data_IF_817620219858
#
_entry.id   IF_817620219858
#
_cell.length_a   1.000
_cell.length_b   1.000
_cell.length_c   1.000
_cell.angle_alpha   90.00
_cell.angle_beta   90.00
_cell.angle_gamma   90.00
#
_symmetry.space_group_name_H-M   'P 1'
#
loop_
_entity.id
_entity.type
_entity.pdbx_description
1 polymer ?
#
# COMPACT_ATOMS: atom_id res chain seq x y z
N UNK A 1 -3.18 14.88 7.64
CA UNK A 1 -2.68 13.90 7.19
C UNK A 1 -2.42 12.63 7.37
N UNK A 2 -2.94 11.51 7.23
CA UNK A 2 -2.66 9.97 7.51
C UNK A 2 -2.46 9.05 6.66
N UNK A 3 -1.86 8.29 7.02
CA UNK A 3 -1.26 7.44 5.88
C UNK A 3 -1.15 6.07 6.27
N UNK A 4 -1.61 5.50 5.45
CA UNK A 4 -1.59 3.93 5.55
C UNK A 4 -0.39 3.49 4.55
N UNK A 5 0.29 2.87 5.99
CA UNK A 5 1.73 2.46 5.93
C UNK A 5 1.09 0.67 5.55
N UNK A 6 1.72 -0.10 4.52
CA UNK A 6 1.97 -1.04 4.08
C UNK A 6 3.30 -1.67 3.81
N UNK A 7 3.61 -3.13 4.69
CA UNK A 7 5.12 -3.58 3.83
C UNK A 7 5.14 -5.34 4.05
N UNK A 8 5.36 -5.94 2.82
CA UNK A 8 5.39 -7.15 2.40
C UNK A 8 6.08 -7.64 2.24
N UNK A 9 6.52 -8.97 1.93
CA UNK A 9 7.75 -9.81 0.88
C UNK A 9 6.95 -9.77 -0.16
N UNK A 10 7.63 -10.13 -1.38
CA UNK A 10 6.89 -10.08 -2.46
C UNK A 10 7.62 -11.32 -3.49
N UNK A 11 7.50 -12.12 -4.33
CA UNK A 11 7.80 -13.29 -4.71
C UNK A 11 9.13 -12.41 -6.21
N UNK A 12 8.62 -11.34 -6.83
CA UNK A 12 9.24 -10.79 -7.89
C UNK A 12 8.62 -9.64 -7.85
N UNK A 13 9.50 -8.10 -7.28
CA UNK A 13 9.01 -6.95 -7.86
C UNK A 13 8.41 -6.21 -9.00
N UNK A 14 8.95 -6.48 -9.93
CA UNK A 14 8.38 -6.17 -11.19
C UNK A 14 6.76 -6.80 -11.54
N UNK A 15 6.63 -7.90 -11.05
CA UNK A 15 5.30 -8.77 -11.39
C UNK A 15 4.13 -7.89 -10.01
N UNK A 16 5.21 -7.14 -9.10
CA UNK A 16 4.28 -6.56 -7.79
C UNK A 16 3.43 -5.80 -8.65
N UNK A 17 4.64 -4.53 -8.98
CA UNK A 17 5.01 -2.92 -9.81
C UNK A 17 3.68 -2.92 -10.15
N UNK A 18 3.43 -4.26 -11.47
CA UNK A 18 2.73 -4.10 -12.46
C UNK A 18 1.09 -4.21 -12.08
N UNK A 19 1.20 -5.15 -10.76
CA UNK A 19 -0.33 -5.74 -10.14
C UNK A 19 -0.68 -4.14 -9.22
N UNK A 20 0.35 -3.97 -8.82
CA UNK A 20 -0.19 -2.31 -7.65
C UNK A 20 -0.34 -0.82 -8.85
N UNK A 21 0.42 -0.98 -10.18
CA UNK A 21 -0.03 0.12 -11.22
C UNK A 21 -1.66 -0.34 -11.59
N UNK A 22 -2.28 -1.33 -12.08
CA UNK A 22 -3.26 -1.51 -12.60
C UNK A 22 -4.50 -1.17 -11.34
N UNK A 23 -4.13 -0.53 -9.96
CA UNK A 23 -5.53 0.02 -9.74
C UNK A 23 -5.13 1.43 -9.14
N UNK A 24 -4.41 2.32 -9.91
CA UNK A 24 -3.73 3.44 -9.68
C UNK A 24 -4.90 4.63 -9.89
N UNK A 25 -6.09 4.31 -10.53
CA UNK A 25 -7.06 5.11 -10.95
C UNK A 25 -7.63 4.77 -9.42
N UNK A 26 -8.03 3.38 -8.91
CA UNK A 26 -9.05 3.32 -7.66
C UNK A 26 -8.01 3.60 -5.94
N UNK A 27 -6.93 3.85 -6.85
CA UNK A 27 -6.19 4.98 -5.24
C UNK A 27 -6.78 6.64 -5.37
N UNK A 28 -6.69 7.00 -6.87
CA UNK A 28 -7.18 8.11 -6.86
C UNK A 28 -8.40 8.34 -6.44
N UNK A 29 -9.41 7.60 -6.59
CA UNK A 29 -10.72 7.73 -6.64
C UNK A 29 -11.04 7.46 -5.25
N UNK A 30 -10.00 7.01 -4.56
CA UNK A 30 -10.38 6.66 -2.66
C UNK A 30 -9.90 7.20 -1.83
N UNK A 31 -9.64 8.35 -2.34
CA UNK A 31 -8.80 9.50 -1.72
C UNK A 31 -7.30 10.03 -1.35
N UNK A 32 -6.61 8.88 -1.99
CA UNK A 32 -5.02 9.08 -1.74
C UNK A 32 -4.67 9.90 -2.43
N UNK A 33 -3.61 10.90 -1.51
CA UNK A 33 -3.21 12.13 -2.01
C UNK A 33 -1.61 12.07 -2.87
N UNK A 34 -0.75 11.17 -2.19
CA UNK A 34 0.33 10.77 -2.37
C UNK A 34 0.25 9.43 -2.24
N UNK A 35 1.55 8.81 -2.87
CA UNK A 35 2.01 7.82 -2.57
C UNK A 35 3.42 7.43 -2.84
N UNK A 36 4.06 6.98 -1.96
CA UNK A 36 5.53 6.26 -1.64
C UNK A 36 5.81 4.90 -1.78
N UNK A 37 6.09 4.18 -2.89
CA UNK A 37 6.95 2.74 -3.06
C UNK A 37 8.49 2.88 -2.97
N UNK A 38 8.70 2.30 -1.72
CA UNK A 38 10.10 1.97 -1.03
C UNK A 38 10.20 0.57 -1.15
N UNK A 39 11.75 -0.19 -1.13
CA UNK A 39 11.97 -1.05 -0.56
C UNK A 39 13.37 -1.22 0.11
N UNK A 40 13.83 -1.73 0.86
CA UNK A 40 14.52 -1.98 1.60
C UNK A 40 16.20 -2.23 0.34
N UNK A 41 17.33 -1.62 0.52
CA UNK A 41 18.55 -1.25 0.08
C UNK A 41 19.03 -3.09 -0.27
N UNK A 42 19.03 -3.78 0.52
CA UNK A 42 19.34 -5.11 1.05
C UNK A 42 18.52 -6.18 0.64
N UNK A 43 17.14 -6.00 0.26
CA UNK A 43 16.17 -6.87 0.19
C UNK A 43 15.14 -6.43 -0.99
N UNK A 44 15.34 -6.61 -2.54
CA UNK A 44 14.85 -6.39 -3.50
C UNK A 44 13.23 -7.02 -3.45
N UNK A 45 13.09 -8.42 -2.65
CA UNK A 45 11.88 -8.86 -2.22
C UNK A 45 11.43 -8.42 -1.32
N UNK A 46 11.19 -7.27 -0.86
CA UNK A 46 10.13 -6.80 -0.40
C UNK A 46 9.82 -5.77 -0.10
N UNK A 47 8.85 -4.92 -0.20
CA UNK A 47 7.83 -3.70 -0.54
C UNK A 47 7.35 -3.00 0.68
N UNK A 48 7.55 -1.46 0.79
CA UNK A 48 7.12 -0.75 2.04
C UNK A 48 6.06 0.33 0.81
N UNK A 49 4.79 0.37 1.51
CA UNK A 49 4.12 1.42 0.62
C UNK A 49 3.81 2.46 1.45
N UNK A 50 3.32 3.93 1.20
CA UNK A 50 2.88 4.67 1.66
C UNK A 50 1.98 5.37 1.26
N UNK A 51 0.80 5.17 1.78
CA UNK A 51 -0.31 6.16 0.83
C UNK A 51 -1.19 6.97 1.87
N UNK A 52 -0.84 8.26 1.22
CA UNK A 52 -1.56 9.67 2.06
C UNK A 52 -2.83 9.82 2.06
N UNK A 53 -3.94 9.81 2.90
CA UNK A 53 -5.39 10.51 2.74
C UNK A 53 -5.72 11.89 3.93
N UNK A 54 -6.25 12.68 3.69
CA UNK A 54 -7.07 13.25 4.31
C UNK A 54 -7.50 13.01 5.66
N UNK A 55 -8.18 11.60 5.57
CA UNK A 55 -8.93 11.66 7.24
C UNK A 55 -8.37 9.80 7.13
N UNK A 56 -8.25 9.48 8.30
CA UNK A 56 -8.42 8.29 8.94
C UNK A 56 -9.09 7.49 8.31
N UNK A 57 -10.63 8.03 8.39
CA UNK A 57 -11.77 7.03 7.89
C UNK A 57 -11.45 6.60 6.57
N UNK A 58 -10.35 7.16 5.47
CA UNK A 58 -10.25 7.39 3.95
C UNK A 58 -9.58 6.18 4.10
N UNK A 59 -8.59 6.32 5.15
CA UNK A 59 -7.01 5.21 5.10
C UNK A 59 -8.06 4.05 5.73
N UNK A 60 -8.75 3.52 6.55
CA UNK A 60 -9.35 2.66 7.11
C UNK A 60 -10.16 2.18 6.08
N UNK A 61 -11.51 2.69 5.50
CA UNK A 61 -12.06 2.32 4.13
C UNK A 61 -10.77 1.72 3.13
N UNK A 62 -9.85 2.73 3.01
CA UNK A 62 -9.16 2.21 1.44
C UNK A 62 -8.32 0.12 2.13
N UNK A 63 -7.93 0.47 3.79
CA UNK A 63 -7.37 -0.82 4.25
C UNK A 63 -8.52 -1.84 4.05
N UNK A 64 -9.87 -1.84 4.42
CA UNK A 64 -10.59 -2.73 4.43
C UNK A 64 -10.75 -3.27 2.66
N UNK A 65 -10.72 -1.94 2.00
CA UNK A 65 -11.16 -2.50 0.34
C UNK A 65 -9.70 -3.68 -0.24
N UNK A 66 -9.13 -3.45 0.28
CA UNK A 66 -7.77 -4.21 -0.08
C UNK A 66 -7.68 -5.45 0.70
N UNK A 67 -8.02 -5.94 1.82
CA UNK A 67 -8.16 -6.85 2.51
C UNK A 67 -9.07 -7.87 1.74
N UNK A 68 -10.09 -6.71 1.92
CA UNK A 68 -11.64 -7.92 1.03
C UNK A 68 -11.58 -8.13 -0.56
N UNK A 69 -10.65 -7.58 -0.91
CA UNK A 69 -10.60 -7.61 -2.57
C UNK A 69 -9.59 -7.73 -3.47
N UNK A 70 -7.97 -7.28 -3.08
CA UNK A 70 -6.86 -7.58 -3.47
C UNK A 70 -5.91 -8.63 -2.72
N UNK A 71 -6.00 -8.42 -1.50
CA UNK A 71 -5.17 -9.54 -1.05
C UNK A 71 -5.90 -10.99 -0.68
N UNK A 72 -6.64 -10.33 -0.86
CA UNK A 72 -7.86 -12.49 -0.84
C UNK A 72 -7.71 -13.10 -2.38
N UNK A 73 -7.22 -12.23 -3.18
CA UNK A 73 -7.18 -12.48 -4.69
C UNK A 73 -5.92 -12.77 -4.62
N UNK A 74 -5.31 -14.17 -5.32
CA UNK A 74 -4.27 -14.29 -5.98
C UNK A 74 -4.15 -13.45 -7.66
N UNK A 75 -5.27 -13.44 -8.31
CA UNK A 75 -5.49 -12.69 -9.67
C UNK A 75 -5.07 -10.91 -9.34
N UNK A 76 -5.30 -10.59 -8.15
CA UNK A 76 -5.49 -8.91 -7.94
C UNK A 76 -4.04 -8.96 -6.96
N UNK A 77 -3.31 -9.81 -6.20
CA UNK A 77 -1.99 -10.15 -5.66
C UNK A 77 -1.34 -11.23 -5.82
N UNK A 78 -0.91 -10.96 -7.17
CA UNK A 78 -0.17 -12.19 -7.25
C UNK A 78 0.85 -12.23 -6.82
N UNK A 79 2.04 -11.62 -6.69
CA UNK A 79 3.27 -11.45 -6.30
C UNK A 79 3.30 -11.22 -4.65
N UNK A 80 2.39 -11.19 -4.17
CA UNK A 80 2.34 -10.87 -2.29
C UNK A 80 2.59 -12.25 -2.07
N UNK A 81 3.47 -12.54 -0.80
CA UNK A 81 3.70 -13.13 0.33
C UNK A 81 3.12 -13.13 1.56
N UNK A 82 2.57 -13.83 2.07
CA UNK A 82 2.18 -13.79 3.73
C UNK A 82 1.16 -12.77 3.38
N UNK A 83 0.89 -12.18 4.96
CA UNK A 83 -0.29 -11.46 5.30
C UNK A 83 0.87 -10.22 5.21
N UNK A 84 0.35 -8.78 4.29
CA UNK A 84 1.03 -7.38 4.43
C UNK A 84 0.80 -7.02 6.12
N UNK A 85 1.70 -6.45 6.96
CA UNK A 85 1.40 -5.95 7.93
C UNK A 85 1.53 -4.00 7.31
N UNK A 86 0.17 -3.74 7.93
CA UNK A 86 -0.14 -2.24 8.16
C UNK A 86 -0.66 -1.89 9.75
N UNK A 87 -0.34 -0.37 8.81
CA UNK A 87 -0.18 0.86 10.36
C UNK A 87 -1.14 1.64 9.79
N UNK A 88 -2.17 2.53 10.36
CA UNK A 88 -2.47 4.03 9.68
C UNK A 88 -1.83 5.17 10.81
N UNK A 89 -0.94 6.07 10.38
CA UNK A 89 -0.06 6.94 10.89
C UNK A 89 -1.00 8.18 10.84
N UNK A 90 -0.63 8.89 11.85
CA UNK A 90 -1.38 10.38 12.04
C UNK A 90 -0.01 11.56 11.72
N UNK A 91 0.35 12.26 11.30
CA UNK A 91 1.58 13.35 11.06
C UNK A 91 1.31 14.02 12.05
N UNK A 92 2.70 14.00 12.91
CA UNK A 92 2.24 14.71 14.27
C UNK A 92 3.28 16.15 14.17
N UNK A 93 4.80 15.89 13.06
CA UNK A 93 5.49 16.58 13.32
C UNK A 93 5.94 16.43 11.80
N UNK A 94 6.05 17.70 10.93
CA UNK A 94 6.78 17.68 9.33
C UNK A 94 8.36 18.36 9.46
N UNK A 95 8.99 17.68 9.01
CA UNK A 95 10.53 17.83 9.44
C UNK A 95 10.81 19.05 8.19
N UNK A 96 11.34 20.43 8.54
CA UNK A 96 12.01 21.21 7.36
C UNK A 96 13.39 21.46 6.99
#
# INVERSE_FOLDING_TARGET
>A
MHTLHIEHAVTDFDAWSTAFGRFAGLRQQSGVRQQRVQRPVDDPAYVVIDLDFDTTSQAESFLRFLQANVWSSAHNAPALIGTPQTRILELTQASS
#
